data_IF_205631161177
#
_entry.id   IF_205631161177
#
_cell.length_a   1.000
_cell.length_b   1.000
_cell.length_c   1.000
_cell.angle_alpha   90.00
_cell.angle_beta   90.00
_cell.angle_gamma   90.00
#
_symmetry.space_group_name_H-M   'P 1'
#
loop_
_entity.id
_entity.type
_entity.pdbx_description
1 polymer ?
#
# COMPACT_ATOMS: atom_id res chain seq x y z
N UNK A 1 -21.68 -15.68 0.79
CA UNK A 1 -20.45 -15.38 -0.34
C UNK A 1 -19.93 -14.47 -0.82
N UNK A 2 -18.67 -13.98 -0.69
CA UNK A 2 -18.17 -12.80 -0.85
C UNK A 2 -19.00 -12.91 -2.55
N UNK A 3 -19.29 -11.50 -3.14
CA UNK A 3 -19.29 -10.96 -4.38
C UNK A 3 -18.20 -10.50 -5.33
N UNK A 4 -17.15 -10.47 -4.47
CA UNK A 4 -15.64 -10.33 -5.61
C UNK A 4 -15.04 -11.08 -4.66
N UNK A 5 -13.65 -12.21 -5.38
CA UNK A 5 -12.53 -12.61 -4.43
C UNK A 5 -11.49 -12.15 -5.00
N UNK A 6 -10.62 -11.95 -4.74
CA UNK A 6 -8.77 -11.48 -4.70
C UNK A 6 -8.30 -12.97 -5.64
N UNK A 7 -7.78 -12.86 -6.86
CA UNK A 7 -7.42 -14.22 -7.03
C UNK A 7 -5.54 -13.67 -6.94
N UNK A 8 -5.57 -12.60 -7.03
CA UNK A 8 -3.91 -12.40 -7.12
C UNK A 8 -3.33 -11.21 -6.48
N UNK A 9 -2.33 -10.61 -6.50
CA UNK A 9 -2.03 -9.23 -5.78
C UNK A 9 -1.09 -8.88 -6.19
N UNK A 10 -0.04 -8.57 -6.99
CA UNK A 10 1.53 -8.70 -7.17
C UNK A 10 2.15 -7.13 -7.30
N UNK A 11 2.62 -7.09 -6.38
CA UNK A 11 3.82 -6.26 -6.23
C UNK A 11 4.79 -5.73 -7.14
N UNK A 12 4.46 -4.83 -7.84
CA UNK A 12 6.03 -4.16 -8.92
C UNK A 12 6.67 -3.36 -8.68
N UNK A 13 7.69 -2.70 -9.46
CA UNK A 13 8.80 -1.95 -8.48
C UNK A 13 8.79 -2.42 -7.19
N UNK A 14 9.79 -3.26 -7.05
CA UNK A 14 10.08 -3.82 -5.81
C UNK A 14 11.82 -4.71 -5.61
N UNK A 15 12.64 -4.12 -4.53
CA UNK A 15 12.81 -2.66 -4.18
C UNK A 15 12.49 -1.64 -5.02
N UNK A 16 12.42 -0.73 -4.45
CA UNK A 16 12.60 0.96 -4.60
C UNK A 16 12.89 2.05 -4.03
N UNK A 17 13.25 3.28 -4.28
CA UNK A 17 13.82 4.16 -3.66
C UNK A 17 12.07 4.57 -2.55
N UNK A 18 12.51 4.89 -1.73
CA UNK A 18 10.85 5.26 -0.87
C UNK A 18 9.57 6.26 -1.06
N UNK A 19 10.46 7.35 -1.93
CA UNK A 19 10.09 8.23 -2.85
C UNK A 19 9.56 8.03 -3.82
N UNK A 20 9.31 6.61 -4.60
CA UNK A 20 8.89 6.48 -5.41
C UNK A 20 7.72 6.00 -5.44
N UNK A 21 6.67 6.07 -6.61
CA UNK A 21 5.10 5.51 -6.36
C UNK A 21 4.78 4.20 -6.34
N UNK A 22 3.80 3.77 -5.61
CA UNK A 22 3.83 2.18 -5.10
C UNK A 22 2.81 1.49 -6.42
N UNK A 23 3.43 0.53 -6.86
CA UNK A 23 2.46 -0.20 -7.88
C UNK A 23 2.20 -1.44 -7.72
N UNK A 24 0.99 -1.67 -8.30
CA UNK A 24 0.04 -3.30 -7.82
C UNK A 24 -0.47 -3.62 -8.94
N UNK A 25 -0.25 -5.15 -9.07
CA UNK A 25 -1.47 -5.40 -10.62
C UNK A 25 -2.28 -6.03 -9.59
N UNK A 26 -3.17 -5.98 -9.63
CA UNK A 26 -4.64 -6.29 -9.10
C UNK A 26 -5.36 -7.72 -10.05
N UNK A 27 -5.59 -8.38 -10.06
CA UNK A 27 -6.63 -9.59 -10.25
C UNK A 27 -7.50 -9.93 -9.34
N UNK A 28 -8.91 -9.77 -9.71
CA UNK A 28 -10.23 -10.22 -9.31
C UNK A 28 -11.10 -10.54 -9.80
N UNK A 29 -11.95 -11.38 -9.59
CA UNK A 29 -13.05 -12.20 -10.13
C UNK A 29 -14.51 -11.62 -9.23
N UNK A 30 -15.29 -11.21 -9.86
CA UNK A 30 -16.83 -10.96 -9.45
C UNK A 30 -17.66 -11.88 -10.08
N UNK A 31 -18.37 -12.21 -8.90
CA UNK A 31 -18.99 -13.51 -8.82
C UNK A 31 -20.69 -13.34 -8.96
N UNK A 32 -21.21 -11.56 -9.08
CA UNK A 32 -22.49 -11.67 -9.19
C UNK A 32 -22.37 -9.85 -9.72
N UNK A 33 -23.12 -9.11 -10.50
CA UNK A 33 -23.01 -8.21 -10.64
C UNK A 33 -23.29 -6.92 -9.94
N UNK A 34 -22.43 -6.04 -9.95
CA UNK A 34 -22.14 -4.79 -8.62
C UNK A 34 -22.87 -3.79 -9.49
N UNK A 35 -23.73 -3.00 -8.73
CA UNK A 35 -24.59 -2.32 -9.58
C UNK A 35 -24.10 -0.36 -8.89
N UNK A 36 -22.99 -0.32 -7.85
CA UNK A 36 -21.97 0.61 -7.15
C UNK A 36 -20.54 0.01 -7.52
N UNK A 37 -19.79 0.95 -7.39
CA UNK A 37 -18.50 1.15 -7.65
C UNK A 37 -17.78 0.27 -6.44
N UNK A 38 -16.62 -0.18 -6.84
CA UNK A 38 -15.78 -1.03 -5.80
C UNK A 38 -14.81 -0.06 -5.11
N UNK A 39 -14.65 0.41 -3.88
CA UNK A 39 -13.43 1.45 -3.94
C UNK A 39 -12.24 0.90 -3.43
N UNK A 40 -11.43 0.46 -3.91
CA UNK A 40 -10.00 0.30 -3.51
C UNK A 40 -9.02 1.38 -3.01
N UNK A 41 -8.42 1.42 -1.43
CA UNK A 41 -7.78 2.10 -1.05
C UNK A 41 -6.26 1.74 -0.69
N UNK A 42 -5.14 2.40 -0.83
CA UNK A 42 -4.04 1.81 0.11
C UNK A 42 -3.97 2.95 0.62
N UNK A 43 -3.40 2.30 1.80
CA UNK A 43 -3.20 3.18 3.49
C UNK A 43 -1.97 2.58 3.78
N UNK A 44 -0.93 3.52 3.91
CA UNK A 44 0.72 3.36 4.83
C UNK A 44 0.37 3.87 6.46
N UNK A 45 0.97 3.03 6.88
CA UNK A 45 0.72 3.05 8.52
C UNK A 45 2.02 3.95 8.96
N UNK A 46 1.96 4.95 9.58
CA UNK A 46 2.41 5.97 9.76
C UNK A 46 3.02 5.81 10.98
N UNK A 47 3.03 4.98 12.02
CA UNK A 47 3.18 4.80 13.35
C UNK A 47 2.73 3.05 13.97
N UNK A 48 3.25 2.53 14.62
CA UNK A 48 2.58 1.27 14.87
C UNK A 48 1.57 1.44 16.04
N UNK A 49 1.72 2.89 17.01
CA UNK A 49 1.27 2.81 17.89
C UNK A 49 0.53 3.57 18.18
N UNK A 50 0.10 4.66 16.54
CA UNK A 50 -1.39 6.05 16.47
C UNK A 50 -1.23 6.06 14.96
N UNK A 51 -2.69 5.60 15.40
CA UNK A 51 -3.15 5.45 13.87
C UNK A 51 -3.50 6.76 13.28
N UNK A 52 -3.40 8.18 13.70
CA UNK A 52 -3.57 9.12 13.56
C UNK A 52 -2.50 9.87 12.12
N UNK A 53 -1.48 8.58 12.40
CA UNK A 53 -0.35 8.92 11.43
C UNK A 53 -0.74 8.49 10.30
N UNK A 54 -1.70 7.65 10.05
CA UNK A 54 -2.03 6.69 8.58
C UNK A 54 -2.33 7.69 7.81
N UNK A 55 -1.91 7.05 6.30
CA UNK A 55 -1.20 8.21 5.30
C UNK A 55 -2.85 7.46 4.53
N UNK A 56 -3.77 7.31 4.25
CA UNK A 56 -4.61 7.24 2.87
C UNK A 56 -3.63 7.74 1.77
N UNK A 57 -3.31 7.11 0.68
CA UNK A 57 -2.03 7.09 -0.44
C UNK A 57 -2.91 7.59 -1.69
N UNK A 58 -4.15 6.12 -2.02
CA UNK A 58 -4.63 6.58 -3.11
C UNK A 58 -6.14 6.10 -2.84
N UNK A 59 -7.18 6.70 -3.24
CA UNK A 59 -8.42 5.98 -3.49
C UNK A 59 -9.02 6.13 -4.77
N UNK A 60 -9.14 4.42 -5.66
CA UNK A 60 -9.56 4.52 -6.77
C UNK A 60 -11.19 3.72 -6.44
N UNK A 61 -11.86 4.07 -7.62
CA UNK A 61 -13.54 3.94 -7.93
C UNK A 61 -13.50 2.94 -8.94
N UNK A 62 -14.01 1.41 -9.17
CA UNK A 62 -14.17 0.95 -9.83
C UNK A 62 -15.49 0.32 -10.11
N UNK A 63 -16.39 0.49 -10.96
CA UNK A 63 -17.82 0.33 -11.54
C UNK A 63 -18.40 1.04 -12.29
N UNK A 64 -19.34 0.45 -13.11
CA UNK A 64 -19.90 -0.76 -12.27
C UNK A 64 -19.55 -2.22 -12.76
N UNK A 65 -19.41 -3.09 -11.72
CA UNK A 65 -18.69 -4.20 -12.35
C UNK A 65 -19.74 -5.43 -12.43
N UNK A 66 -19.35 -6.04 -13.48
CA UNK A 66 -19.93 -6.93 -13.98
C UNK A 66 -19.70 -8.68 -13.91
N UNK A 67 -20.04 -9.58 -13.82
CA UNK A 67 -19.53 -10.88 -13.65
C UNK A 67 -18.45 -11.02 -14.50
N UNK A 68 -16.96 -11.78 -14.25
CA UNK A 68 -16.07 -11.81 -15.38
C UNK A 68 -14.60 -11.47 -14.04
N UNK A 69 -13.62 -11.94 -14.81
CA UNK A 69 -12.29 -11.86 -14.41
C UNK A 69 -11.71 -10.08 -14.59
N UNK A 70 -11.04 -9.72 -13.59
CA UNK A 70 -10.31 -8.14 -13.41
C UNK A 70 -9.09 -8.07 -13.71
N UNK A 71 -8.02 -7.51 -14.57
CA UNK A 71 -7.09 -7.22 -13.75
C UNK A 71 -6.87 -5.05 -14.64
N UNK A 72 -5.84 -4.72 -13.24
CA UNK A 72 -5.58 -3.35 -13.47
C UNK A 72 -4.20 -3.08 -12.64
N UNK A 73 -3.71 -2.41 -13.26
CA UNK A 73 -2.11 -1.19 -12.25
C UNK A 73 -2.95 -0.33 -11.26
N UNK A 74 -3.10 -0.67 -9.90
CA UNK A 74 -3.17 0.53 -9.38
C UNK A 74 -1.88 0.96 -8.83
N UNK A 75 -1.67 2.19 -8.96
CA UNK A 75 -0.40 3.24 -8.76
C UNK A 75 -0.85 4.26 -7.97
N UNK A 76 -0.01 4.38 -6.77
CA UNK A 76 -0.48 5.67 -5.72
C UNK A 76 1.32 6.45 -4.95
N UNK A 77 1.63 7.66 -5.03
CA UNK A 77 2.10 8.12 -4.35
C UNK A 77 2.87 7.67 -3.32
N UNK A 78 4.00 7.59 -2.61
CA UNK A 78 4.19 7.80 -1.70
C UNK A 78 3.38 8.52 -0.48
N UNK A 79 4.27 8.34 1.01
CA UNK A 79 3.63 8.46 1.93
C UNK A 79 4.16 9.85 2.06
N UNK A 80 4.12 10.93 2.84
CA UNK A 80 4.65 12.19 3.11
C UNK A 80 5.40 12.20 4.37
N UNK A 81 6.13 11.93 4.40
CA UNK A 81 7.87 11.90 5.01
C UNK A 81 7.39 12.70 6.58
N UNK A 82 7.10 13.75 6.28
CA UNK A 82 6.54 15.13 7.33
C UNK A 82 5.75 14.35 8.66
N UNK A 83 4.62 13.78 7.98
CA UNK A 83 3.34 12.93 8.69
C UNK A 83 3.83 11.42 9.02
N UNK A 84 4.92 10.82 9.11
CA UNK A 84 5.04 9.65 9.68
C UNK A 84 5.95 10.33 10.83
N UNK A 85 6.06 9.28 11.87
CA UNK A 85 6.27 9.59 13.36
C UNK A 85 8.15 9.27 13.14
N UNK A 86 9.06 10.59 13.88
CA UNK A 86 10.50 10.23 13.07
C UNK A 86 10.49 8.97 13.65
N UNK A 87 10.57 8.40 14.58
CA UNK A 87 11.15 6.84 14.59
C UNK A 87 10.86 5.28 14.20
N UNK A 88 9.63 6.00 13.09
CA UNK A 88 8.74 4.71 12.14
C UNK A 88 8.91 5.06 10.89
N UNK A 89 10.02 5.91 10.58
CA UNK A 89 10.10 5.88 9.20
C UNK A 89 11.53 5.02 8.31
N UNK A 90 12.23 4.91 9.32
CA UNK A 90 13.36 3.54 9.02
C UNK A 90 13.21 2.00 9.91
N UNK A 91 13.13 1.30 9.55
CA UNK A 91 12.59 -0.41 10.02
C UNK A 91 11.41 -0.68 9.55
N UNK A 92 10.38 -1.68 9.86
CA UNK A 92 9.66 -2.43 9.57
C UNK A 92 7.85 -1.47 9.96
N UNK A 93 7.25 -1.13 8.79
CA UNK A 93 6.26 -0.89 8.70
C UNK A 93 4.71 -1.51 8.03
N UNK A 94 3.95 -1.38 7.77
CA UNK A 94 2.53 -1.88 7.33
C UNK A 94 2.21 -0.98 6.08
N UNK A 95 1.68 -1.34 4.89
CA UNK A 95 0.76 -0.74 4.02
C UNK A 95 -0.63 -1.93 3.93
N UNK A 96 -1.26 -1.57 3.87
CA UNK A 96 -2.97 -1.77 3.67
C UNK A 96 -3.83 -1.67 2.44
N UNK A 97 -4.06 -2.68 1.44
CA UNK A 97 -4.82 -2.46 -0.02
C UNK A 97 -6.20 -2.87 0.88
N UNK A 98 -7.21 -2.48 0.90
CA UNK A 98 -8.51 -2.50 1.02
C UNK A 98 -9.42 -2.66 -0.14
N UNK A 99 -10.65 -3.45 -0.18
CA UNK A 99 -11.46 -3.35 -1.07
C UNK A 99 -12.81 -3.31 -0.51
N UNK A 100 -13.26 -1.75 -0.59
CA UNK A 100 -14.79 -1.94 0.08
C UNK A 100 -15.88 -1.63 -0.96
N UNK A 101 -17.58 -2.41 -0.77
CA UNK A 101 -18.41 -2.32 -1.45
C UNK A 101 -19.41 -1.73 -0.84
N UNK A 102 -19.85 -0.18 -1.16
CA UNK A 102 -20.95 0.60 -0.42
C UNK A 102 -20.21 0.64 0.86
N UNK A 103 -19.46 1.05 0.82
CA UNK A 103 -18.26 1.55 2.41
C UNK A 103 -18.34 0.55 3.27
N UNK A 104 -18.54 -0.91 2.72
CA UNK A 104 -18.07 -1.92 3.78
C UNK A 104 -17.05 -2.59 2.93
N UNK A 105 -15.85 -2.92 3.64
CA UNK A 105 -14.47 -3.25 3.58
C UNK A 105 -15.06 -5.02 3.35
N UNK A 106 -14.38 -5.48 2.50
CA UNK A 106 -14.77 -7.20 2.57
C UNK A 106 -13.13 -7.76 2.07
N UNK A 107 -12.59 -6.72 1.34
CA UNK A 107 -11.17 -7.42 1.46
C UNK A 107 -9.84 -6.36 2.43
N UNK A 108 -8.84 -7.22 3.04
CA UNK A 108 -7.70 -6.39 3.44
C UNK A 108 -6.66 -6.67 3.13
N UNK A 109 -5.92 -6.50 2.39
CA UNK A 109 -4.47 -7.16 2.12
C UNK A 109 -3.43 -6.00 2.92
N UNK A 110 -2.49 -7.10 3.86
CA UNK A 110 -1.57 -6.22 4.55
C UNK A 110 0.06 -6.85 4.35
N UNK A 111 0.70 -5.62 3.77
CA UNK A 111 2.41 -6.21 3.18
C UNK A 111 2.87 -5.24 4.19
N UNK A 112 4.29 -6.09 5.27
CA UNK A 112 5.16 -5.33 5.87
C UNK A 112 6.15 -4.68 4.53
N UNK A 113 6.31 -3.52 4.87
CA UNK A 113 7.48 -2.91 4.34
C UNK A 113 8.36 -2.74 5.04
N UNK A 114 9.97 -3.01 4.70
CA UNK A 114 11.36 -2.28 5.37
C UNK A 114 11.71 -1.20 4.85
N UNK A 115 11.52 -0.18 5.11
CA UNK A 115 12.33 1.05 4.91
C UNK A 115 14.04 0.91 5.32
N UNK A 116 14.94 1.00 4.75
CA UNK A 116 16.45 0.77 5.14
C UNK A 116 17.32 1.39 4.17
N UNK A 117 18.74 2.39 4.64
CA UNK A 117 18.88 2.94 3.80
C UNK A 117 19.79 2.31 2.75
N UNK A 118 19.74 2.27 1.40
CA UNK A 118 20.67 1.90 0.35
C UNK A 118 22.22 1.61 0.90
N UNK A 119 23.09 2.46 1.87
CA UNK A 119 24.17 2.20 1.73
C UNK A 119 24.72 1.29 3.40
N UNK A 120 25.64 0.58 2.95
CA UNK A 120 26.05 0.21 4.14
C UNK A 120 26.62 0.84 5.59
N UNK A 121 27.09 1.97 5.23
CA UNK A 121 27.58 2.79 6.21
C UNK A 121 26.52 3.65 6.90
N UNK A 122 25.60 4.35 6.18
CA UNK A 122 24.12 4.77 6.11
C UNK A 122 23.77 3.48 7.69
N UNK A 123 23.34 2.36 7.35
CA UNK A 123 22.68 1.03 8.33
C UNK A 123 23.50 0.99 9.37
N UNK A 124 25.23 1.31 9.17
CA UNK A 124 25.76 1.08 10.41
C UNK A 124 25.93 2.19 11.37
N UNK A 125 26.03 3.25 10.82
CA UNK A 125 25.71 4.32 11.56
C UNK A 125 24.61 5.43 10.73
N UNK A 126 23.61 5.32 11.66
CA UNK A 126 22.61 6.22 10.85
C UNK A 126 22.54 7.72 11.98
N UNK A 127 22.63 8.45 10.91
CA UNK A 127 22.37 9.69 10.99
C UNK A 127 21.36 10.25 12.22
N UNK A 128 21.41 11.08 12.72
CA UNK A 128 20.62 11.88 13.64
C UNK A 128 18.56 12.15 12.83
N UNK A 129 19.56 12.52 12.16
CA UNK A 129 18.14 13.11 10.61
C UNK A 129 18.26 12.40 10.04
N UNK A 130 16.69 11.66 9.56
CA UNK A 130 16.65 10.36 8.38
C UNK A 130 16.92 11.20 7.03
N UNK A 131 17.81 10.77 6.10
CA UNK A 131 18.38 11.37 4.47
C UNK A 131 17.33 10.72 3.82
N UNK A 132 15.82 10.85 3.66
CA UNK A 132 14.81 10.49 3.13
C UNK A 132 14.99 9.99 1.28
N UNK A 133 15.84 10.66 0.62
CA UNK A 133 16.26 10.20 -0.76
C UNK A 133 17.43 9.34 -0.51
N UNK A 134 17.98 8.33 0.62
CA UNK A 134 18.92 7.50 0.43
C UNK A 134 17.97 6.51 0.97
N UNK A 135 16.76 6.23 1.73
CA UNK A 135 15.91 4.89 1.88
C UNK A 135 15.62 4.89 0.73
N UNK A 136 15.84 3.24 1.06
CA UNK A 136 15.25 2.47 -0.21
C UNK A 136 13.59 1.68 0.94
N UNK A 137 12.69 1.37 0.01
CA UNK A 137 11.59 0.16 0.91
C UNK A 137 11.54 -0.64 0.21
N UNK A 138 11.33 -2.39 0.71
CA UNK A 138 11.13 -3.32 0.19
C UNK A 138 9.83 -3.94 0.79
N UNK A 139 8.77 -4.39 -0.01
CA UNK A 139 7.56 -4.97 0.32
C UNK A 139 7.71 -6.44 0.62
N UNK A 140 7.01 -6.67 1.48
CA UNK A 140 7.14 -8.44 1.44
C UNK A 140 5.52 -8.36 1.82
N UNK A 141 5.13 -9.76 0.95
CA UNK A 141 3.41 -10.31 1.03
C UNK A 141 3.56 -11.40 1.31
#
# INVERSE_FOLDING_TARGET
>A
MSAVNITNVTVLDNPAPFLNAFQFEISYECLIPLKDDLEWKLTYVGSAEDETYDQLLESVLVGPVNVGNYRFVFEADPPDPSKIHEGDIIGVTVLLLTCSYLGQEFVRVGYYVNNDYDDEQLRAEPPQKVLIDRVQRNIFG
#
